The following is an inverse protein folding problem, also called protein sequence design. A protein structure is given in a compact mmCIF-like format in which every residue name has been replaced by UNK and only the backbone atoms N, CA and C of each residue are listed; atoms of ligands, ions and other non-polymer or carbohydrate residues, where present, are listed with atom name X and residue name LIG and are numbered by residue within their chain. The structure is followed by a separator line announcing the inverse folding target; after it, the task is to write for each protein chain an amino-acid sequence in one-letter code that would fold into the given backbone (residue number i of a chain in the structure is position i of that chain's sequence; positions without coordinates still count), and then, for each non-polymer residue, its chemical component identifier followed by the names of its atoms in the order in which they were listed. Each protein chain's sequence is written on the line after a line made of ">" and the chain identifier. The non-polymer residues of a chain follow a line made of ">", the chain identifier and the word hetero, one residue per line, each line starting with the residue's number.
data_IF_206747709760
#
_entry.id   IF_206747709760
#
_cell.length_a   1.000
_cell.length_b   1.000
_cell.length_c   1.000
_cell.angle_alpha   90.00
_cell.angle_beta   90.00
_cell.angle_gamma   90.00
#
_symmetry.space_group_name_H-M   'P 1'
#
loop_
_entity.id
_entity.type
_entity.pdbx_description
1 polymer ?
#
# COMPACT_ATOMS: atom_id res chain seq x y z
N UNK A 1 -69.48 4.94 22.77
CA UNK A 1 -68.18 6.04 23.46
C UNK A 1 -67.39 5.74 22.35
N UNK A 2 -66.97 6.84 21.63
CA UNK A 2 -65.58 7.00 21.11
C UNK A 2 -64.32 6.95 21.75
N UNK A 3 -63.52 6.29 21.86
CA UNK A 3 -62.29 6.84 22.81
C UNK A 3 -61.53 7.65 22.15
N UNK A 4 -61.52 8.64 22.37
CA UNK A 4 -60.56 9.76 22.16
C UNK A 4 -59.21 9.70 22.42
N UNK A 5 -57.94 8.91 21.81
CA UNK A 5 -56.43 9.11 22.35
C UNK A 5 -56.08 10.26 22.57
N UNK A 6 -56.07 10.92 23.73
CA UNK A 6 -55.13 12.20 24.04
C UNK A 6 -53.88 12.17 23.05
N UNK A 7 -53.55 13.07 22.78
CA UNK A 7 -52.72 13.20 21.76
C UNK A 7 -51.55 13.31 22.35
N UNK A 8 -50.06 12.99 22.25
CA UNK A 8 -48.99 13.10 23.05
C UNK A 8 -48.55 14.35 23.72
N UNK A 9 -48.17 13.80 25.10
CA UNK A 9 -47.75 15.44 25.66
C UNK A 9 -46.15 16.02 25.60
N UNK A 10 -46.47 16.80 25.58
CA UNK A 10 -44.97 17.75 24.67
C UNK A 10 -43.58 16.61 25.30
N UNK A 11 -43.67 16.77 26.36
CA UNK A 11 -43.03 15.48 27.20
C UNK A 11 -42.15 14.62 26.12
N UNK A 12 -43.40 13.11 26.09
CA UNK A 12 -43.34 12.67 25.31
C UNK A 12 -42.84 12.41 23.79
N UNK A 13 -43.03 13.82 23.14
CA UNK A 13 -42.74 14.14 21.59
C UNK A 13 -40.77 14.63 21.79
N UNK A 14 -40.78 15.00 23.20
CA UNK A 14 -39.30 15.53 23.35
C UNK A 14 -38.19 14.51 23.60
N UNK A 15 -38.86 13.08 24.75
CA UNK A 15 -38.17 12.16 24.55
C UNK A 15 -37.83 11.28 23.34
N UNK A 16 -38.86 11.08 22.29
CA UNK A 16 -38.91 10.54 20.99
C UNK A 16 -37.90 11.12 20.06
N UNK A 17 -37.54 12.82 20.13
CA UNK A 17 -36.88 13.87 19.47
C UNK A 17 -35.39 12.97 20.25
N UNK A 18 -35.30 12.91 21.27
CA UNK A 18 -33.90 13.10 22.11
C UNK A 18 -33.46 11.67 21.56
N UNK A 19 -34.18 10.98 21.49
CA UNK A 19 -33.84 8.96 21.32
C UNK A 19 -33.23 9.20 19.93
N UNK A 20 -34.03 9.47 18.75
CA UNK A 20 -33.81 10.03 17.53
C UNK A 20 -32.17 10.33 17.22
N UNK A 21 -31.62 11.73 18.24
CA UNK A 21 -30.59 11.98 18.16
C UNK A 21 -30.10 11.35 18.72
N UNK A 22 -29.89 10.70 19.95
CA UNK A 22 -28.84 9.53 20.32
C UNK A 22 -28.48 8.69 18.81
N UNK A 23 -29.46 7.83 18.23
CA UNK A 23 -29.42 6.69 16.91
C UNK A 23 -28.79 7.39 15.82
N UNK A 24 -28.88 8.38 16.07
CA UNK A 24 -28.41 9.05 14.84
C UNK A 24 -26.68 9.50 15.04
N UNK A 25 -26.32 10.32 16.32
CA UNK A 25 -24.88 9.96 16.23
C UNK A 25 -24.06 8.42 16.39
N UNK A 26 -25.12 7.71 17.17
CA UNK A 26 -24.22 6.03 17.15
C UNK A 26 -24.40 5.92 15.55
N UNK A 27 -24.70 5.90 14.91
CA UNK A 27 -25.08 5.61 13.62
C UNK A 27 -23.74 6.16 12.69
N UNK A 28 -23.35 7.50 12.87
CA UNK A 28 -22.43 8.11 12.91
C UNK A 28 -21.56 8.12 13.01
N UNK A 29 -21.60 7.47 14.47
CA UNK A 29 -20.06 6.74 14.96
C UNK A 29 -19.94 5.39 14.35
N UNK A 30 -20.71 4.57 14.34
CA UNK A 30 -20.13 3.14 13.91
C UNK A 30 -19.93 3.70 12.38
N UNK A 31 -20.55 4.15 11.44
CA UNK A 31 -19.69 4.51 10.47
C UNK A 31 -18.48 5.17 10.19
N UNK A 32 -18.57 6.03 11.08
CA UNK A 32 -16.80 6.78 11.28
C UNK A 32 -15.96 5.42 11.78
N UNK A 33 -16.59 4.57 12.72
CA UNK A 33 -15.28 3.69 13.25
C UNK A 33 -14.97 2.28 11.82
N UNK A 34 -16.59 1.93 11.30
CA UNK A 34 -15.72 1.05 10.39
C UNK A 34 -15.44 1.32 8.89
N UNK A 35 -15.28 3.33 9.05
CA UNK A 35 -14.47 3.95 7.30
C UNK A 35 -13.23 4.09 8.37
N UNK A 36 -12.68 4.23 9.28
CA UNK A 36 -11.30 3.73 10.06
C UNK A 36 -10.34 2.61 10.23
N UNK A 37 -11.44 1.39 10.29
CA UNK A 37 -11.04 0.13 10.58
C UNK A 37 -9.97 -0.32 9.74
N UNK A 38 -9.88 0.21 8.29
CA UNK A 38 -9.42 -0.33 7.19
C UNK A 38 -7.55 -0.04 6.97
N UNK A 39 -7.33 1.25 7.91
CA UNK A 39 -5.97 1.70 7.54
C UNK A 39 -5.15 1.80 9.18
N UNK A 40 -4.20 1.51 8.91
CA UNK A 40 -2.79 1.61 9.45
C UNK A 40 -1.71 2.48 9.65
N UNK A 41 -1.89 3.65 10.19
CA UNK A 41 -0.86 4.84 10.28
C UNK A 41 0.84 4.32 10.79
N UNK A 42 1.22 3.98 9.75
CA UNK A 42 2.90 3.66 9.85
C UNK A 42 4.03 4.79 10.54
N UNK A 43 3.58 5.74 9.80
CA UNK A 43 4.50 7.05 10.13
C UNK A 43 3.69 8.52 10.21
N UNK A 44 3.61 8.92 11.13
CA UNK A 44 2.98 10.38 11.35
C UNK A 44 3.48 11.76 11.39
N UNK A 45 5.03 11.61 11.40
CA UNK A 45 5.60 12.53 11.39
C UNK A 45 6.41 12.80 10.14
N UNK A 46 6.78 14.05 10.04
CA UNK A 46 8.13 14.69 8.62
C UNK A 46 8.92 14.02 8.90
N UNK A 47 9.77 12.92 8.02
CA UNK A 47 11.06 12.79 8.20
C UNK A 47 11.96 12.61 6.53
N UNK A 48 12.76 13.33 6.86
CA UNK A 48 13.99 13.85 5.77
C UNK A 48 14.29 12.11 5.07
N UNK A 49 14.31 11.58 4.12
CA UNK A 49 15.16 10.81 3.01
C UNK A 49 16.17 10.42 3.62
N UNK A 50 17.13 12.06 3.74
CA UNK A 50 18.90 12.41 3.06
C UNK A 50 19.38 12.31 4.31
N UNK A 51 18.78 12.11 5.24
CA UNK A 51 19.77 12.32 6.69
C UNK A 51 20.23 10.60 6.82
N UNK A 52 20.05 9.67 6.10
CA UNK A 52 19.86 8.08 6.63
C UNK A 52 19.42 7.75 7.34
N UNK A 53 18.10 8.08 7.28
CA UNK A 53 17.25 7.75 8.85
C UNK A 53 16.61 6.66 8.05
N UNK A 54 16.80 5.75 8.74
CA UNK A 54 16.02 4.24 8.08
C UNK A 54 15.47 4.15 9.73
N UNK A 55 14.36 4.06 9.34
CA UNK A 55 13.34 3.64 10.57
C UNK A 55 12.42 2.00 10.09
N UNK A 56 13.07 1.23 10.60
CA UNK A 56 12.62 -0.14 10.59
C UNK A 56 10.80 0.19 10.81
N UNK A 57 10.03 -0.57 10.28
CA UNK A 57 8.52 -1.24 10.77
C UNK A 57 8.22 -2.36 10.73
N UNK A 58 8.75 -2.52 12.25
CA UNK A 58 8.22 -4.82 12.49
C UNK A 58 7.26 -5.04 11.89
N UNK A 59 6.98 -6.48 11.40
CA UNK A 59 5.82 -7.01 10.64
C UNK A 59 4.61 -6.83 11.03
N UNK A 60 4.56 -7.17 12.67
CA UNK A 60 3.53 -7.00 13.29
C UNK A 60 2.92 -5.94 13.81
N UNK A 61 3.33 -5.05 12.95
CA UNK A 61 2.66 -3.20 13.04
C UNK A 61 1.48 -3.47 11.55
N UNK A 62 2.47 -4.45 10.63
CA UNK A 62 2.05 -3.97 9.25
C UNK A 62 0.66 -5.47 9.08
N UNK A 63 -0.46 -4.59 8.84
CA UNK A 63 -1.68 -5.64 8.22
C UNK A 63 -1.03 -6.78 7.42
N UNK A 64 -1.95 -7.10 7.58
CA UNK A 64 -1.30 -8.89 6.61
C UNK A 64 -2.52 -8.56 5.29
N UNK A 65 -1.97 -8.46 4.26
CA UNK A 65 -2.41 -8.44 3.13
C UNK A 65 -3.80 -9.41 2.76
N UNK A 66 -4.44 -9.33 2.55
CA UNK A 66 -5.93 -10.10 2.42
C UNK A 66 -6.31 -10.03 1.21
N UNK A 67 -6.49 -11.26 0.69
CA UNK A 67 -6.59 -11.46 -1.08
C UNK A 67 -5.62 -11.13 -2.06
N UNK A 68 -4.27 -10.69 -1.44
CA UNK A 68 -3.38 -9.90 -2.27
C UNK A 68 -3.75 -8.85 -2.63
N UNK A 69 -4.52 -8.26 -1.99
CA UNK A 69 -5.05 -6.42 -1.84
C UNK A 69 -4.00 -5.93 -0.67
N UNK A 70 -3.46 -4.68 -1.06
CA UNK A 70 -2.95 -3.66 -0.36
C UNK A 70 -3.01 -2.66 -1.36
N UNK A 71 -2.71 -1.20 -0.11
CA UNK A 71 -2.90 0.26 -0.81
C UNK A 71 -1.67 0.57 0.28
N UNK A 72 -0.77 1.51 -0.31
CA UNK A 72 -0.15 2.14 0.54
C UNK A 72 -0.27 3.82 0.02
N UNK A 73 -0.35 4.38 1.53
CA UNK A 73 -0.45 6.12 0.77
C UNK A 73 0.50 7.03 2.02
N UNK A 74 1.15 7.50 0.70
CA UNK A 74 2.41 8.44 1.53
C UNK A 74 2.05 9.79 1.08
N UNK A 75 2.24 10.78 2.04
CA UNK A 75 2.76 12.54 1.41
C UNK A 75 3.84 12.80 1.74
N UNK A 76 4.60 12.99 0.27
CA UNK A 76 5.88 13.36 0.08
C UNK A 76 6.38 14.57 -0.04
N UNK A 77 7.19 15.08 0.07
CA UNK A 77 7.59 16.61 -0.43
C UNK A 77 9.31 16.29 -1.12
N UNK A 78 9.23 16.77 -2.38
CA UNK A 78 10.23 16.54 -3.52
C UNK A 78 11.07 17.72 -3.53
N UNK A 79 11.73 18.15 -2.77
CA UNK A 79 12.69 19.42 -2.93
C UNK A 79 13.88 19.38 -3.93
N UNK A 80 13.65 20.63 -4.62
CA UNK A 80 14.88 20.44 -5.60
C UNK A 80 15.87 21.41 -5.05
N UNK A 81 16.90 20.15 -4.90
CA UNK A 81 18.26 20.68 -4.51
C UNK A 81 19.34 20.69 -5.35
N UNK A 82 19.22 21.81 -6.26
CA UNK A 82 20.22 22.33 -7.32
C UNK A 82 21.51 22.65 -6.84
N UNK A 83 21.50 23.48 -5.21
CA UNK A 83 22.08 24.00 -4.80
C UNK A 83 23.42 23.20 -3.84
N UNK A 84 22.74 22.45 -2.87
CA UNK A 84 24.11 21.70 -2.28
C UNK A 84 24.81 20.61 -3.05
N UNK A 85 25.93 21.01 -3.25
CA UNK A 85 26.87 20.46 -3.49
C UNK A 85 27.84 19.30 -3.16
N UNK A 86 26.89 18.50 -2.06
CA UNK A 86 27.00 17.18 -1.53
C UNK A 86 26.06 16.06 -2.18
N UNK A 87 25.10 16.62 -3.02
CA UNK A 87 24.25 16.13 -2.98
C UNK A 87 24.34 15.04 -4.74
N UNK A 88 25.29 15.67 -5.36
CA UNK A 88 25.70 15.72 -6.71
C UNK A 88 26.48 14.63 -7.00
N UNK A 89 26.97 13.77 -6.10
CA UNK A 89 28.03 12.35 -5.30
C UNK A 89 26.90 11.33 -5.82
N UNK A 90 25.94 11.19 -4.92
CA UNK A 90 24.65 10.16 -5.11
C UNK A 90 23.33 10.71 -5.95
N UNK A 91 23.22 11.67 -6.50
CA UNK A 91 22.02 12.32 -7.62
C UNK A 91 21.53 11.20 -8.84
N UNK A 92 22.15 10.26 -9.08
CA UNK A 92 21.87 9.38 -10.12
C UNK A 92 21.16 8.42 -9.64
N UNK A 93 21.60 8.01 -8.43
CA UNK A 93 21.04 6.83 -7.24
C UNK A 93 19.61 7.24 -6.98
N UNK A 94 18.93 5.82 -7.18
CA UNK A 94 17.28 5.59 -6.52
C UNK A 94 17.48 5.78 -4.83
N UNK A 95 16.60 6.53 -4.67
CA UNK A 95 16.22 6.60 -3.22
C UNK A 95 15.59 5.76 -2.56
N UNK A 96 15.41 5.19 -1.51
CA UNK A 96 13.97 4.34 -1.37
C UNK A 96 13.87 5.21 -0.52
N UNK A 97 12.42 5.34 -0.36
CA UNK A 97 11.32 6.15 -0.08
C UNK A 97 10.57 4.62 1.02
N UNK A 98 10.56 3.33 0.63
CA UNK A 98 9.61 2.67 1.08
C UNK A 98 10.74 1.23 1.13
N UNK A 99 11.06 0.19 1.51
CA UNK A 99 11.59 -1.10 1.22
C UNK A 99 10.58 -2.15 1.95
N UNK A 100 10.42 -2.33 1.45
CA UNK A 100 9.89 -3.74 2.11
C UNK A 100 10.21 -5.13 1.24
N UNK A 101 11.07 -6.37 2.24
CA UNK A 101 11.50 -7.58 1.38
C UNK A 101 10.77 -8.35 0.96
N UNK A 102 9.67 -8.54 0.52
CA UNK A 102 8.43 -9.12 0.12
C UNK A 102 7.06 -8.37 0.09
N UNK A 103 6.87 -7.22 -0.96
CA UNK A 103 5.64 -6.27 -0.98
C UNK A 103 6.64 -5.31 -2.06
N UNK A 104 5.71 -4.12 -2.78
CA UNK A 104 6.37 -2.70 -3.67
C UNK A 104 7.25 -2.51 -2.32
N UNK A 105 8.77 -2.17 -3.20
CA UNK A 105 9.78 -1.55 -2.71
C UNK A 105 9.40 -0.31 -3.93
N UNK A 106 9.68 0.98 -2.81
CA UNK A 106 8.87 2.41 -3.60
C UNK A 106 10.41 3.43 -3.83
N UNK A 107 10.78 3.65 -4.40
CA UNK A 107 11.83 4.54 -4.80
C UNK A 107 12.01 5.93 -5.94
N UNK A 108 12.84 6.59 -5.51
CA UNK A 108 12.33 7.91 -6.24
C UNK A 108 13.93 8.39 -6.89
N UNK A 109 14.20 8.41 -8.32
CA UNK A 109 15.41 9.08 -9.24
C UNK A 109 15.01 10.57 -8.97
N UNK A 110 15.50 11.36 -8.37
CA UNK A 110 15.97 12.91 -8.35
C UNK A 110 16.49 13.13 -9.39
N UNK A 111 17.21 12.39 -10.26
CA UNK A 111 17.61 13.01 -11.53
C UNK A 111 16.88 13.03 -12.37
N UNK A 112 16.49 11.77 -12.65
CA UNK A 112 15.32 11.46 -13.80
C UNK A 112 13.74 11.94 -13.23
N UNK A 113 13.34 12.38 -12.18
CA UNK A 113 12.08 12.83 -11.98
C UNK A 113 11.46 11.75 -11.81
N UNK A 114 11.36 10.59 -11.53
CA UNK A 114 11.02 9.17 -11.45
C UNK A 114 10.54 8.57 -10.38
N UNK A 115 9.41 8.32 -10.20
CA UNK A 115 9.05 6.67 -9.04
C UNK A 115 9.00 6.02 -9.77
N UNK A 116 9.88 4.62 -9.18
CA UNK A 116 9.81 3.74 -9.50
C UNK A 116 9.16 2.68 -8.18
N UNK A 117 8.28 1.77 -8.51
CA UNK A 117 7.81 0.85 -7.95
C UNK A 117 7.88 -0.67 -8.28
N UNK A 118 8.83 -0.85 -7.68
CA UNK A 118 8.75 -2.30 -7.91
C UNK A 118 8.58 -4.05 -7.13
N UNK A 119 7.93 -4.43 -7.44
CA UNK A 119 7.26 -5.59 -7.10
C UNK A 119 8.05 -7.01 -7.72
N UNK A 120 7.89 -7.65 -6.28
CA UNK A 120 8.22 -9.23 -6.40
C UNK A 120 6.97 -9.73 -6.73
N UNK A 121 7.25 -10.85 -8.06
CA UNK A 121 6.51 -11.90 -8.31
C UNK A 121 7.54 -13.27 -8.52
N UNK A 122 6.41 -14.33 -8.63
CA UNK A 122 6.62 -15.48 -8.52
C UNK A 122 7.11 -16.11 -10.49
N UNK A 123 8.54 -16.42 -10.43
CA UNK A 123 8.97 -16.70 -11.58
C UNK A 123 8.52 -18.24 -12.21
N UNK A 124 7.63 -18.53 -12.89
CA UNK A 124 7.37 -20.36 -12.87
C UNK A 124 8.73 -20.41 -13.57
N UNK A 125 9.50 -20.99 -13.36
CA UNK A 125 10.58 -21.76 -14.25
C UNK A 125 10.07 -22.63 -15.16
N UNK A 126 10.19 -22.57 -16.29
CA UNK A 126 10.25 -23.92 -17.66
C UNK A 126 10.43 -25.17 -16.45
N UNK A 127 9.84 -26.40 -16.63
CA UNK A 127 10.25 -27.75 -16.18
C UNK A 127 11.58 -27.78 -16.88
N UNK A 128 12.76 -28.53 -16.05
CA UNK A 128 14.11 -28.91 -16.46
C UNK A 128 14.09 -29.79 -16.83
N UNK A 129 13.98 -30.05 -18.43
CA UNK A 129 13.67 -31.00 -19.24
C UNK A 129 14.85 -32.10 -19.09
N UNK A 130 15.12 -32.64 -17.87
CA UNK A 130 16.02 -33.31 -17.32
C UNK A 130 15.79 -34.66 -18.71
N UNK A 131 16.11 -34.26 -19.72
CA UNK A 131 16.69 -36.07 -20.36
C UNK A 131 17.31 -36.76 -19.76
N UNK A 132 17.29 -37.06 -18.87
CA UNK A 132 18.40 -38.53 -18.59
C UNK A 132 17.09 -39.41 -18.05
N UNK A 133 17.68 -40.59 -18.43
CA UNK A 133 16.66 -41.62 -18.10
C UNK A 133 17.24 -42.38 -17.15
N UNK A 134 17.74 -41.99 -15.96
CA UNK A 134 18.22 -42.68 -14.72
C UNK A 134 17.22 -41.86 -13.41
N UNK A 135 16.25 -42.64 -13.01
CA UNK A 135 16.00 -42.11 -11.59
C UNK A 135 14.57 -41.57 -11.37
N UNK A 136 14.17 -42.62 -12.38
CA UNK A 136 12.34 -42.44 -12.06
C UNK A 136 12.05 -42.40 -10.76
N UNK A 137 12.08 -43.11 -10.25
CA UNK A 137 11.88 -43.55 -8.73
C UNK A 137 11.91 -42.85 -7.26
N UNK A 138 12.74 -41.99 -7.47
CA UNK A 138 13.10 -41.09 -6.16
C UNK A 138 12.43 -39.67 -6.20
N UNK A 139 11.85 -38.76 -7.56
CA UNK A 139 11.39 -38.38 -7.53
C UNK A 139 10.32 -37.10 -7.20
N UNK A 140 8.65 -38.39 -7.23
CA UNK A 140 7.90 -38.36 -6.43
C UNK A 140 7.22 -37.47 -5.32
N UNK A 141 8.36 -37.30 -4.41
CA UNK A 141 8.46 -37.15 -3.23
C UNK A 141 8.79 -35.90 -2.67
N UNK A 142 9.55 -35.09 -3.54
CA UNK A 142 10.20 -33.70 -3.45
C UNK A 142 10.16 -33.08 -4.16
N UNK A 143 9.00 -33.12 -5.08
CA UNK A 143 8.54 -31.45 -6.09
C UNK A 143 8.66 -30.26 -5.63
N UNK A 144 9.53 -29.67 -4.54
CA UNK A 144 9.74 -28.74 -4.02
C UNK A 144 9.66 -27.45 -5.49
N UNK A 145 8.60 -27.39 -6.11
CA UNK A 145 8.44 -26.54 -6.90
C UNK A 145 9.09 -24.93 -6.21
N UNK A 146 10.67 -24.80 -6.73
CA UNK A 146 11.45 -24.23 -6.17
C UNK A 146 11.25 -22.80 -7.27
N UNK A 147 10.63 -22.07 -6.93
CA UNK A 147 9.94 -20.52 -7.63
C UNK A 147 11.09 -19.51 -7.52
N UNK A 148 11.86 -18.97 -8.50
CA UNK A 148 12.62 -17.95 -8.78
C UNK A 148 11.42 -16.67 -8.47
N UNK A 149 12.66 -15.57 -7.40
CA UNK A 149 11.89 -13.91 -7.82
C UNK A 149 11.99 -13.28 -8.99
N UNK A 150 11.40 -12.74 -9.65
CA UNK A 150 11.40 -11.52 -10.40
C UNK A 150 10.56 -10.08 -9.55
N UNK A 151 12.12 -9.14 -10.07
CA UNK A 151 11.01 -8.06 -9.57
C UNK A 151 11.28 -7.32 -10.94
N UNK A 152 9.83 -6.67 -10.65
CA UNK A 152 8.93 -6.11 -11.99
C UNK A 152 9.10 -4.85 -11.53
N UNK A 153 9.49 -3.73 -12.75
CA UNK A 153 9.24 -2.44 -12.07
C UNK A 153 8.49 -1.06 -12.76
N UNK A 154 7.84 -0.58 -12.14
CA UNK A 154 6.65 0.52 -12.94
C UNK A 154 7.32 1.48 -12.81
N UNK A 155 7.32 2.26 -13.27
CA UNK A 155 8.04 3.74 -13.64
C UNK A 155 6.76 4.97 -13.95
N UNK A 156 6.89 5.92 -12.86
CA UNK A 156 6.02 6.89 -13.61
C UNK A 156 6.87 8.44 -13.29
N UNK A 157 7.22 8.80 -14.58
CA UNK A 157 8.36 10.34 -14.79
C UNK A 157 7.02 11.65 -14.26
N UNK A 158 7.84 12.40 -14.52
CA UNK A 158 7.07 13.95 -13.78
C UNK A 158 6.76 13.98 -12.76
N UNK A 159 6.60 13.57 -11.73
CA UNK A 159 6.68 13.59 -10.34
C UNK A 159 6.72 15.36 -9.89
N UNK A 160 5.46 15.45 -9.40
CA UNK A 160 5.31 16.72 -8.45
C UNK A 160 6.40 17.54 -7.66
N UNK A 161 7.25 18.75 -8.16
CA UNK A 161 8.29 18.69 -7.06
C UNK A 161 7.99 20.15 -5.98
N UNK A 162 8.57 20.48 -5.26
CA UNK A 162 8.46 21.83 -4.41
C UNK A 162 7.15 21.61 -3.97
N UNK A 163 6.12 20.91 -3.78
CA UNK A 163 4.79 20.57 -2.94
C UNK A 163 4.97 19.43 -2.53
N UNK A 164 3.76 19.41 -1.69
CA UNK A 164 3.40 18.27 -0.60
C UNK A 164 2.25 17.22 -1.91
N UNK A 165 3.02 16.53 -2.23
CA UNK A 165 2.21 15.46 -3.28
C UNK A 165 1.70 14.04 -2.63
N UNK A 166 0.60 13.86 -2.91
CA UNK A 166 0.15 12.70 -2.22
C UNK A 166 0.34 11.38 -3.66
N UNK A 167 1.23 10.39 -2.90
CA UNK A 167 1.31 9.10 -4.41
C UNK A 167 0.54 7.89 -3.32
N UNK A 168 -0.29 7.26 -4.17
CA UNK A 168 -1.00 6.16 -3.54
C UNK A 168 -0.31 4.74 -4.63
N UNK A 169 -0.24 3.60 -3.97
CA UNK A 169 0.45 2.91 -4.76
C UNK A 169 -0.22 1.88 -4.16
N UNK A 170 -1.64 1.23 -5.22
CA UNK A 170 -2.21 -0.08 -5.04
C UNK A 170 -1.77 -1.12 -5.44
N UNK A 171 -1.76 -2.78 -4.95
CA UNK A 171 -1.78 -3.81 -5.75
C UNK A 171 -3.18 -4.50 -5.22
N UNK A 172 -3.61 -4.71 -6.75
CA UNK A 172 -4.99 -6.17 -6.87
C UNK A 172 -4.48 -7.00 -7.54
N UNK A 173 -4.64 -8.26 -6.63
CA UNK A 173 -3.87 -9.61 -7.20
C UNK A 173 -2.92 -9.16 -7.84
N UNK A 174 -2.82 -8.92 -9.77
CA UNK A 174 -1.85 -8.66 -10.40
C UNK A 174 -2.01 -7.21 -11.01
N UNK A 175 -2.88 -6.27 -10.74
CA UNK A 175 -2.70 -5.01 -11.14
C UNK A 175 -2.06 -3.98 -10.14
N UNK A 176 -1.35 -3.16 -10.55
CA UNK A 176 -0.97 -2.19 -10.14
C UNK A 176 -0.88 -1.22 -10.42
N UNK A 177 -1.61 0.03 -9.43
CA UNK A 177 -2.11 1.11 -10.19
C UNK A 177 -1.91 2.22 -8.69
N UNK A 178 -0.97 3.40 -9.72
CA UNK A 178 -0.22 4.39 -8.89
C UNK A 178 -0.97 5.50 -9.33
N UNK A 179 -1.29 6.65 -8.50
CA UNK A 179 -2.16 7.56 -8.36
C UNK A 179 -1.08 8.98 -7.39
N UNK A 180 -1.05 10.20 -8.55
CA UNK A 180 -0.17 11.39 -7.53
C UNK A 180 -1.86 12.33 -7.23
N UNK A 181 -1.62 12.88 -6.50
CA UNK A 181 -3.26 13.74 -6.39
C UNK A 181 -3.97 13.35 -6.33
N UNK A 182 -4.82 11.91 -6.03
CA UNK A 182 -5.83 11.29 -6.56
C UNK A 182 -6.19 11.18 -8.29
N UNK A 183 -5.17 11.41 -8.74
CA UNK A 183 -5.69 11.36 -10.38
C UNK A 183 -4.20 9.48 -10.75
N UNK A 184 -5.36 8.86 -11.28
CA UNK A 184 -4.45 7.69 -11.68
C UNK A 184 -3.57 7.91 -12.49
N UNK A 185 -2.01 7.67 -12.50
CA UNK A 185 -1.29 8.00 -13.44
C UNK A 185 -0.89 6.52 -14.27
N UNK A 186 -0.60 5.85 -13.49
CA UNK A 186 -0.06 4.51 -14.14
C UNK A 186 -0.96 3.48 -13.59
N UNK A 187 -1.14 2.51 -14.35
CA UNK A 187 -1.71 1.06 -14.35
C UNK A 187 -1.03 -0.02 -14.89
N UNK A 188 -0.01 -1.08 -14.47
CA UNK A 188 0.32 -1.97 -14.89
C UNK A 188 -0.40 -3.66 -14.35
N UNK A 189 -0.47 -4.61 -15.31
CA UNK A 189 -0.53 -5.70 -14.72
C UNK A 189 0.76 -6.28 -15.05
N UNK A 190 1.20 -7.17 -13.64
CA UNK A 190 2.46 -8.01 -13.57
C UNK A 190 2.00 -9.32 -13.82
N UNK A 191 3.75 -9.59 -14.91
CA UNK A 191 3.54 -10.81 -15.27
C UNK A 191 2.66 -12.38 -15.04
N UNK A 192 3.29 -11.91 -13.55
CA UNK A 192 2.84 -13.09 -12.83
C UNK A 192 2.30 -12.49 -11.16
N UNK A 193 1.61 -13.16 -10.40
CA UNK A 193 1.17 -13.55 -9.06
C UNK A 193 2.37 -12.72 -8.14
N UNK A 194 1.94 -11.15 -7.57
CA UNK A 194 2.98 -11.00 -6.73
C UNK A 194 3.57 -11.48 -5.17
N UNK A 195 4.52 -11.25 -4.97
CA UNK A 195 4.84 -12.09 -3.11
C UNK A 195 4.62 -10.82 -2.35
N UNK A 196 3.25 -10.70 -1.55
CA UNK A 196 3.08 -10.02 -0.63
C UNK A 196 3.46 -11.05 0.49
N UNK A 197 4.42 -10.64 1.23
CA UNK A 197 4.72 -11.96 2.62
C UNK A 197 4.28 -10.39 3.56
N UNK A 198 4.49 -11.01 4.94
CA UNK A 198 4.52 -10.24 5.95
C UNK A 198 6.04 -9.77 6.29
N UNK A 199 6.52 -9.20 5.98
CA UNK A 199 8.26 -8.51 6.36
C UNK A 199 8.24 -7.19 6.64
N UNK A 200 9.03 -6.70 7.50
CA UNK A 200 9.17 -5.35 7.88
C UNK A 200 9.50 -4.48 7.02
N UNK A 201 9.33 -3.27 7.19
CA UNK A 201 9.64 -2.27 6.24
C UNK A 201 10.93 -1.44 6.49
N UNK A 202 11.51 -0.94 6.26
CA UNK A 202 12.72 -0.46 6.01
C UNK A 202 12.39 0.84 5.53
#
# INVERSE_FOLDING_TARGET
>A
MKNIKKPPTDSQNLFVLGFFFIAFFLLIAFFYYNATKDYTTLVDEIQGIFNNYEREIPSDMIPIPQNLKVSYIMWLYFENNSENSNWFSNFTADKYILRKGYGPDIMYNPYSNTLKVGVKVKDVREPINTNTEENVNQELNNSKIDFKEKVQEIEVTNIPIQKWTQIVVTIDNRFVDIYVDAVLVKSAKLDNVPILNHTDIK
#
